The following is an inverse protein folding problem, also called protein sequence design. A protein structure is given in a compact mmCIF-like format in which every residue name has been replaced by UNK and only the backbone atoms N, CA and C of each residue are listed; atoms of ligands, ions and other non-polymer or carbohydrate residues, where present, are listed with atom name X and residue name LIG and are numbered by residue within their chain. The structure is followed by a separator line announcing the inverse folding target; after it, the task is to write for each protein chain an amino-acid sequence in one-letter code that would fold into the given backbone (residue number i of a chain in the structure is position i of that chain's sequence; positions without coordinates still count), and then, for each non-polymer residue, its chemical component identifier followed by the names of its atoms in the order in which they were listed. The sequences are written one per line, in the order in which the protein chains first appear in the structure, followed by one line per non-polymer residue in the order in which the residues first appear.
data_IF_286374910258
#
_entry.id   IF_286374910258
#
_cell.length_a   1.000
_cell.length_b   1.000
_cell.length_c   1.000
_cell.angle_alpha   90.00
_cell.angle_beta   90.00
_cell.angle_gamma   90.00
#
_symmetry.space_group_name_H-M   'P 1'
#
loop_
_entity.id
_entity.type
_entity.pdbx_description
1 polymer ?
#
# COMPACT_ATOMS: atom_id res chain seq x y z
N UNK A 1 10.07 -17.76 -16.41
CA UNK A 1 11.80 -17.81 -16.00
C UNK A 1 12.02 -16.26 -16.70
N UNK A 2 12.04 -15.81 -17.56
CA UNK A 2 12.84 -14.75 -18.49
C UNK A 2 11.97 -13.62 -17.64
N UNK A 3 10.05 -13.62 -17.55
CA UNK A 3 9.15 -12.85 -17.46
C UNK A 3 9.31 -12.54 -16.17
N UNK A 4 9.72 -13.12 -15.14
CA UNK A 4 9.92 -12.72 -13.75
C UNK A 4 10.77 -11.94 -13.27
N UNK A 5 12.05 -11.54 -14.18
CA UNK A 5 12.62 -10.17 -14.21
C UNK A 5 11.99 -8.95 -14.14
N UNK A 6 11.16 -9.03 -15.84
CA UNK A 6 10.54 -7.97 -15.85
C UNK A 6 9.48 -7.33 -15.31
N UNK A 7 8.84 -8.82 -14.52
CA UNK A 7 7.60 -8.62 -12.96
C UNK A 7 8.22 -7.37 -12.04
N UNK A 8 9.06 -8.73 -11.90
CA UNK A 8 10.00 -7.51 -10.74
C UNK A 8 10.17 -6.61 -10.55
N UNK A 9 11.05 -6.06 -11.88
CA UNK A 9 11.57 -4.72 -11.84
C UNK A 9 9.87 -4.02 -11.71
N UNK A 10 9.11 -4.33 -12.42
CA UNK A 10 7.64 -3.51 -12.55
C UNK A 10 7.51 -3.47 -10.98
N UNK A 11 6.84 -4.65 -10.12
CA UNK A 11 6.67 -4.28 -8.93
C UNK A 11 7.57 -3.67 -8.16
N UNK A 12 9.02 -3.59 -8.44
CA UNK A 12 9.46 -2.39 -7.71
C UNK A 12 9.43 -1.31 -7.89
N UNK A 13 9.02 -0.74 -9.35
CA UNK A 13 8.53 0.48 -9.42
C UNK A 13 7.14 0.79 -8.75
N UNK A 14 6.27 -0.47 -8.92
CA UNK A 14 4.95 0.28 -7.79
C UNK A 14 5.86 0.33 -6.28
N UNK A 15 6.39 -0.37 -5.80
CA UNK A 15 6.41 -0.44 -4.23
C UNK A 15 7.03 1.16 -4.21
N UNK A 16 8.14 1.84 -5.50
CA UNK A 16 8.80 3.28 -4.82
C UNK A 16 7.91 4.13 -5.21
N UNK A 17 6.74 3.82 -6.14
CA UNK A 17 5.88 5.18 -6.39
C UNK A 17 4.89 4.98 -5.00
N UNK A 18 4.78 3.64 -4.39
CA UNK A 18 3.86 3.72 -3.57
C UNK A 18 4.28 4.11 -1.98
N UNK A 19 5.66 4.12 -1.63
CA UNK A 19 6.21 4.57 -0.74
C UNK A 19 6.83 6.51 -1.06
N UNK A 20 6.79 6.67 -1.78
CA UNK A 20 6.78 8.34 -2.36
C UNK A 20 5.76 8.84 -2.43
N UNK A 21 4.65 8.40 -2.97
CA UNK A 21 3.29 8.28 -2.67
C UNK A 21 2.81 9.10 -1.53
N UNK A 22 2.93 8.24 -0.47
CA UNK A 22 2.80 7.75 0.71
C UNK A 22 3.34 8.70 1.67
N UNK A 23 4.39 9.28 1.45
CA UNK A 23 5.17 10.14 2.01
C UNK A 23 4.98 11.64 1.65
N UNK A 24 4.34 11.72 0.43
CA UNK A 24 4.65 13.14 -0.36
C UNK A 24 2.53 13.27 -0.08
N UNK A 25 2.08 12.23 0.86
CA UNK A 25 0.57 12.18 0.94
C UNK A 25 -0.13 12.42 -0.26
N UNK A 26 0.28 11.72 -0.94
CA UNK A 26 -0.17 12.09 -2.84
C UNK A 26 -1.43 10.91 -2.74
N UNK A 27 -2.69 10.93 -2.56
CA UNK A 27 -3.90 9.91 -2.14
C UNK A 27 -4.54 9.91 -3.39
N UNK A 28 -4.23 10.60 -4.71
CA UNK A 28 -4.34 10.90 -6.32
C UNK A 28 -3.52 9.48 -6.73
N UNK A 29 -2.04 9.54 -6.35
CA UNK A 29 -1.44 8.86 -6.83
C UNK A 29 -1.69 7.38 -6.42
N UNK A 30 -1.94 6.86 -5.13
CA UNK A 30 -1.90 5.68 -4.55
C UNK A 30 -3.16 5.02 -4.70
N UNK A 31 -4.12 5.96 -4.99
CA UNK A 31 -5.42 5.16 -5.54
C UNK A 31 -5.32 4.56 -6.96
N UNK A 32 -4.58 5.53 -7.71
CA UNK A 32 -4.15 4.78 -9.04
C UNK A 32 -3.44 3.57 -9.16
N UNK A 33 -2.89 3.31 -8.32
CA UNK A 33 -1.72 1.93 -8.12
C UNK A 33 -2.77 0.45 -7.37
N UNK A 34 -4.09 0.90 -7.38
CA UNK A 34 -5.06 0.02 -7.05
C UNK A 34 -5.81 -0.51 -8.63
N UNK A 35 -6.27 -1.40 -8.26
CA UNK A 35 -7.06 -2.21 -9.56
C UNK A 35 -9.06 -1.90 -8.98
N UNK A 36 -9.47 -1.91 -10.33
CA UNK A 36 -10.64 -0.71 -9.95
C UNK A 36 -11.61 -2.15 -9.10
N UNK A 37 -11.58 -3.95 -8.93
CA UNK A 37 -11.79 -4.25 -8.07
C UNK A 37 -10.75 -5.10 -6.40
N UNK A 38 -10.51 -3.71 -6.86
CA UNK A 38 -9.50 -3.62 -5.07
C UNK A 38 -9.99 -3.94 -4.20
N UNK A 39 -9.66 -4.87 -3.03
CA UNK A 39 -10.04 -5.52 -1.63
C UNK A 39 -8.89 -4.88 -0.68
N UNK A 40 -9.56 -4.42 0.37
CA UNK A 40 -8.32 -4.44 1.41
C UNK A 40 -9.08 -4.17 2.99
N UNK A 41 -8.23 -5.25 3.44
CA UNK A 41 -9.00 -5.93 4.41
C UNK A 41 -8.00 -5.63 5.81
N UNK A 42 -8.77 -4.84 6.17
CA UNK A 42 -8.03 -4.19 7.97
C UNK A 42 -8.60 -4.75 9.21
N UNK A 43 -7.78 -4.71 10.19
CA UNK A 43 -8.10 -5.71 11.57
C UNK A 43 -9.48 -4.60 12.26
N UNK A 44 -10.17 -5.47 12.87
CA UNK A 44 -11.14 -4.87 13.27
C UNK A 44 -12.51 -4.17 12.85
N UNK A 45 -12.10 -3.56 11.25
CA UNK A 45 -12.78 -3.29 10.28
C UNK A 45 -13.61 -4.33 9.35
N UNK A 46 -14.72 -3.94 8.58
CA UNK A 46 -15.62 -4.51 7.63
C UNK A 46 -14.37 -4.25 6.24
N UNK A 47 -14.59 -5.30 5.15
CA UNK A 47 -13.44 -5.28 4.21
C UNK A 47 -14.17 -3.91 3.09
N UNK A 48 -13.40 -3.27 2.60
CA UNK A 48 -13.22 -1.98 2.00
C UNK A 48 -13.02 -2.84 0.81
N UNK A 49 -14.40 -2.79 -0.15
CA UNK A 49 -14.15 -3.15 -2.02
C UNK A 49 -14.45 -2.35 -2.81
N UNK A 50 -13.64 -2.73 -3.65
CA UNK A 50 -13.97 -1.58 -4.92
C UNK A 50 -13.10 -0.47 -4.80
N UNK A 51 -12.91 0.57 -5.86
CA UNK A 51 -11.97 1.57 -6.38
C UNK A 51 -12.90 2.60 -5.39
N UNK A 52 -14.17 2.47 -5.63
CA UNK A 52 -15.17 3.62 -5.27
C UNK A 52 -14.75 4.02 -3.70
N UNK A 53 -14.84 2.56 -3.15
CA UNK A 53 -14.90 2.27 -1.73
C UNK A 53 -13.51 3.02 -0.91
N UNK A 54 -12.38 2.52 -2.14
CA UNK A 54 -11.03 2.78 -1.66
C UNK A 54 -10.98 4.26 -1.64
N UNK A 55 -11.30 4.84 -2.64
CA UNK A 55 -11.25 6.22 -2.69
C UNK A 55 -11.58 6.88 -1.84
N UNK A 56 -12.52 6.82 -1.06
CA UNK A 56 -13.61 6.88 0.07
C UNK A 56 -13.18 6.82 1.44
N UNK A 57 -11.73 5.42 1.67
CA UNK A 57 -11.27 5.41 2.48
C UNK A 57 -10.11 6.53 2.65
N UNK A 58 -9.23 6.69 1.44
CA UNK A 58 -8.47 7.65 0.80
C UNK A 58 -8.91 9.15 1.45
N UNK A 59 -9.89 9.51 0.89
CA UNK A 59 -10.35 10.93 0.79
C UNK A 59 -10.67 11.17 3.11
N UNK A 60 -10.64 9.98 3.36
CA UNK A 60 -10.60 10.15 4.80
C UNK A 60 -9.34 10.21 5.51
N UNK A 61 -8.53 9.15 5.06
CA UNK A 61 -6.98 9.23 5.52
C UNK A 61 -6.41 10.55 4.91
N UNK A 62 -6.77 11.47 4.11
CA UNK A 62 -6.55 12.91 3.79
C UNK A 62 -6.91 13.53 4.89
N UNK A 63 -8.18 13.81 5.29
CA UNK A 63 -8.27 14.52 6.28
C UNK A 63 -7.60 14.39 7.64
N UNK A 64 -7.18 13.52 7.89
CA UNK A 64 -6.91 12.98 9.33
C UNK A 64 -5.39 13.13 8.82
N UNK A 65 -4.72 13.01 7.82
CA UNK A 65 -3.43 13.37 7.74
C UNK A 65 -2.76 14.74 7.58
N UNK A 66 -3.43 15.58 7.56
CA UNK A 66 -3.70 16.99 7.74
C UNK A 66 -3.18 17.34 9.25
N UNK A 67 -3.34 16.40 10.34
CA UNK A 67 -2.88 16.71 11.69
C UNK A 67 -1.58 16.61 11.80
N UNK A 68 -1.01 15.27 10.73
CA UNK A 68 0.47 14.59 11.27
C UNK A 68 1.01 15.09 10.11
N UNK A 69 2.23 14.96 10.70
CA UNK A 69 3.79 14.74 9.24
C UNK A 69 4.32 13.53 9.27
N UNK A 70 4.12 12.90 8.38
CA UNK A 70 4.73 11.41 7.87
C UNK A 70 6.38 11.77 8.39
N UNK A 71 6.80 10.85 9.64
CA UNK A 71 8.54 10.61 9.90
C UNK A 71 9.48 9.38 9.69
N UNK A 72 7.84 8.83 9.41
CA UNK A 72 8.95 7.43 8.44
C UNK A 72 7.83 6.25 8.02
N UNK A 73 8.19 5.59 6.83
CA UNK A 73 7.32 5.11 6.19
C UNK A 73 7.99 3.91 5.28
N UNK A 74 8.16 2.43 5.73
CA UNK A 74 8.96 1.43 5.28
C UNK A 74 7.68 0.46 4.96
N UNK A 75 8.26 -0.23 4.05
CA UNK A 75 8.26 -1.91 4.16
C UNK A 75 9.32 -2.22 3.61
N UNK A 76 9.46 -3.64 4.37
CA UNK A 76 10.48 -4.53 4.09
C UNK A 76 9.53 -6.08 3.48
N UNK A 77 9.88 -6.28 2.24
CA UNK A 77 9.16 -7.40 1.11
C UNK A 77 10.21 -8.54 1.93
N UNK A 78 9.49 -9.57 2.70
CA UNK A 78 10.15 -11.27 2.65
C UNK A 78 10.03 -12.14 1.53
N UNK A 79 8.93 -11.78 0.81
CA UNK A 79 9.00 -12.50 -0.48
C UNK A 79 8.22 -12.44 -1.45
N UNK A 80 8.11 -12.09 -2.52
CA UNK A 80 7.86 -11.59 -4.05
C UNK A 80 7.73 -13.05 -4.64
N UNK A 81 6.62 -13.14 -5.15
CA UNK A 81 6.55 -14.37 -6.09
C UNK A 81 5.36 -14.01 -7.30
N UNK A 82 5.80 -14.16 -8.45
CA UNK A 82 5.26 -13.80 -9.91
C UNK A 82 4.13 -15.27 -10.04
N UNK A 83 3.42 -15.26 -10.63
CA UNK A 83 2.78 -16.77 -11.14
C UNK A 83 1.76 -16.11 -11.65
N UNK A 84 2.29 -15.94 -13.42
CA UNK A 84 1.44 -15.50 -14.36
C UNK A 84 1.41 -14.23 -14.43
N UNK A 85 0.34 -13.44 -14.51
CA UNK A 85 -0.55 -12.12 -14.07
C UNK A 85 -0.70 -11.61 -12.83
N UNK A 86 -0.01 -12.48 -12.16
CA UNK A 86 -0.45 -12.14 -10.70
C UNK A 86 0.74 -12.30 -9.75
N UNK A 87 0.88 -11.93 -9.13
CA UNK A 87 1.96 -12.06 -7.80
C UNK A 87 1.59 -12.00 -6.40
N UNK A 88 2.36 -12.59 -5.40
CA UNK A 88 2.31 -12.28 -3.76
C UNK A 88 3.24 -11.40 -3.42
N UNK A 89 3.08 -11.26 -2.37
CA UNK A 89 4.27 -10.51 -1.56
C UNK A 89 4.09 -10.53 0.01
N UNK A 90 4.55 -10.31 0.49
CA UNK A 90 4.30 -10.35 1.89
C UNK A 90 5.43 -9.94 2.98
N UNK A 91 5.47 -9.34 4.09
CA UNK A 91 6.45 -8.35 4.48
C UNK A 91 5.84 -7.75 5.74
N UNK A 92 6.59 -6.88 6.30
CA UNK A 92 6.39 -5.68 7.13
C UNK A 92 6.67 -4.52 7.01
N UNK A 93 5.46 -3.73 7.40
CA UNK A 93 5.80 -2.15 7.72
C UNK A 93 5.65 -1.21 8.66
N UNK A 94 6.30 -0.35 8.74
CA UNK A 94 6.42 0.51 9.86
C UNK A 94 6.64 1.88 9.56
N UNK A 95 5.99 2.28 10.55
CA UNK A 95 5.79 3.55 10.06
C UNK A 95 5.28 4.33 11.01
N UNK A 96 5.54 5.91 11.59
CA UNK A 96 5.39 6.76 12.37
C UNK A 96 4.99 8.08 11.46
N UNK A 97 4.36 9.06 12.53
CA UNK A 97 4.06 10.39 11.93
C UNK A 97 3.69 11.00 13.34
N UNK A 98 4.11 12.60 13.40
CA UNK A 98 4.47 13.49 14.53
C UNK A 98 3.28 14.25 14.13
N UNK A 99 2.53 14.48 15.34
CA UNK A 99 1.62 15.52 15.51
C UNK A 99 2.10 17.05 15.22
N UNK A 100 0.84 17.57 14.23
CA UNK A 100 1.61 19.26 14.10
C UNK A 100 1.15 19.73 15.28
N UNK A 101 1.85 20.25 16.32
CA UNK A 101 1.40 20.58 17.35
C UNK A 101 1.72 20.94 18.73
N UNK A 102 1.45 19.30 19.10
CA UNK A 102 1.81 19.14 20.21
C UNK A 102 3.16 18.47 20.27
N UNK A 103 4.16 17.63 18.52
CA UNK A 103 4.50 16.68 18.63
C UNK A 103 4.81 15.37 19.12
N UNK A 104 3.43 14.87 19.46
CA UNK A 104 3.33 13.76 20.00
C UNK A 104 3.46 12.33 18.50
N UNK A 105 4.19 11.31 19.26
CA UNK A 105 4.57 10.55 18.00
C UNK A 105 3.43 9.12 18.11
N UNK A 106 3.25 9.29 16.70
CA UNK A 106 2.12 7.83 16.93
C UNK A 106 2.98 6.97 15.81
N UNK A 107 3.36 5.94 16.06
CA UNK A 107 4.23 4.96 15.47
C UNK A 107 2.81 3.67 15.14
N UNK A 108 3.39 2.76 13.86
CA UNK A 108 2.53 1.82 13.68
C UNK A 108 3.68 0.87 13.16
N UNK A 109 3.14 -0.24 13.25
CA UNK A 109 4.49 -1.74 13.26
C UNK A 109 3.37 -2.70 12.92
N UNK A 110 3.92 -3.96 11.66
CA UNK A 110 2.76 -4.59 11.22
C UNK A 110 3.32 -5.67 10.25
N UNK A 111 2.32 -6.51 9.93
CA UNK A 111 3.04 -7.35 8.54
C UNK A 111 1.66 -7.20 7.98
N UNK A 112 2.04 -7.28 6.39
CA UNK A 112 0.78 -7.69 5.36
C UNK A 112 0.97 -8.35 4.57
N UNK A 113 0.27 -8.59 3.84
CA UNK A 113 0.40 -9.99 2.40
C UNK A 113 -0.46 -9.03 0.89
N UNK A 114 -0.03 -8.93 0.25
CA UNK A 114 -0.81 -7.92 -0.94
C UNK A 114 -0.33 -9.17 -2.11
N UNK A 115 -1.98 -9.18 -2.95
CA UNK A 115 -1.81 -9.78 -4.09
C UNK A 115 -1.38 -8.62 -5.36
N UNK A 116 -1.38 -8.92 -5.94
CA UNK A 116 -0.71 -8.07 -7.25
C UNK A 116 -1.35 -8.69 -8.62
N UNK A 117 -1.35 -7.72 -9.63
CA UNK A 117 -2.28 -7.63 -11.03
C UNK A 117 -1.57 -7.59 -11.72
N UNK A 118 -1.00 -7.67 -12.65
CA UNK A 118 -0.68 -7.41 -14.29
C UNK A 118 -1.55 -6.77 -15.21
N UNK A 119 -1.48 -5.77 -15.45
CA UNK A 119 -2.30 -5.23 -16.39
C UNK A 119 -2.05 -4.83 -17.65
N UNK A 120 -2.65 -4.56 -18.54
CA UNK A 120 -2.68 -4.71 -19.94
C UNK A 120 -1.60 -3.71 -20.42
N UNK A 121 -1.03 -2.68 -20.00
CA UNK A 121 0.16 -1.93 -20.14
C UNK A 121 1.36 -1.94 -19.60
N UNK A 122 1.34 -3.76 -18.90
CA UNK A 122 2.38 -3.86 -18.58
C UNK A 122 2.89 -3.92 -16.95
N UNK A 123 1.92 -2.62 -16.39
CA UNK A 123 2.08 -1.99 -15.25
C UNK A 123 1.66 -2.80 -13.92
N UNK A 124 2.08 -2.99 -13.06
CA UNK A 124 1.60 -4.03 -11.54
C UNK A 124 0.40 -3.12 -11.22
N UNK A 125 -0.72 -3.59 -10.65
CA UNK A 125 -1.07 -2.54 -9.53
C UNK A 125 -1.44 -3.40 -8.21
N UNK A 126 -2.15 -2.60 -7.38
CA UNK A 126 -2.33 -3.59 -6.24
C UNK A 126 -3.84 -3.84 -6.55
N UNK A 127 -4.02 -5.26 -6.03
CA UNK A 127 -5.27 -5.92 -6.13
C UNK A 127 -6.03 -6.55 -4.67
N UNK A 128 -5.59 -6.77 -3.87
CA UNK A 128 -5.74 -7.05 -2.52
C UNK A 128 -4.54 -6.92 -1.64
N UNK A 129 -4.93 -6.49 -0.65
CA UNK A 129 -4.24 -6.42 1.12
C UNK A 129 -5.01 -6.60 1.89
N UNK A 130 -3.99 -7.40 2.57
CA UNK A 130 -4.41 -7.78 4.34
C UNK A 130 -3.35 -7.12 5.10
N UNK A 131 -4.09 -6.04 6.43
CA UNK A 131 -2.82 -5.77 6.89
C UNK A 131 -2.96 -6.29 8.54
N UNK A 132 -1.93 -6.48 8.84
CA UNK A 132 -2.21 -6.59 10.74
C UNK A 132 -1.47 -6.04 11.88
N UNK A 133 -1.54 -5.03 12.60
CA UNK A 133 -0.78 -4.28 13.48
C UNK A 133 -0.62 -5.44 14.20
N UNK A 134 0.87 -4.99 14.95
CA UNK A 134 1.38 -5.86 16.11
C UNK A 134 0.85 -5.31 17.32
N UNK A 135 0.80 -6.08 18.49
CA UNK A 135 -0.20 -5.33 19.81
C UNK A 135 0.78 -3.96 20.18
#
# INVERSE_FOLDING_TARGET
MENDNGALEAIRELHEKDIQASKARDFDTLLSLWTDDGVLLEPGKKPTIGKDAIKAYMDKQKEISKAYTITKYEHRWEEIKVIGDWAFEWGYFDAAAEMIGTGEVIAQRGKLLRLLQKQKDGSWKVARVIAHNDP
#
